data_IF_193130593340
#
_entry.id   IF_193130593340
#
_cell.length_a   1.000
_cell.length_b   1.000
_cell.length_c   1.000
_cell.angle_alpha   90.00
_cell.angle_beta   90.00
_cell.angle_gamma   90.00
#
_symmetry.space_group_name_H-M   'P 1'
#
loop_
_entity.id
_entity.type
_entity.pdbx_description
1 polymer ?
#
# COMPACT_ATOMS: atom_id res chain seq x y z
N UNK A 1 7.35 -28.74 21.07
CA UNK A 1 7.65 -28.44 20.19
C UNK A 1 6.80 -26.58 19.83
N UNK A 2 7.64 -25.56 20.55
CA UNK A 2 7.76 -24.06 20.62
C UNK A 2 7.16 -24.08 18.85
N UNK A 3 6.04 -23.85 18.59
CA UNK A 3 5.81 -23.16 17.25
C UNK A 3 5.87 -21.66 17.42
N UNK A 4 7.11 -20.89 17.28
CA UNK A 4 7.16 -19.65 17.02
C UNK A 4 6.71 -19.45 15.63
N UNK A 5 5.03 -18.34 16.55
CA UNK A 5 4.28 -18.07 15.57
C UNK A 5 5.10 -16.73 15.19
N UNK A 6 6.20 -16.79 13.65
CA UNK A 6 6.28 -15.36 13.19
C UNK A 6 5.14 -14.95 13.28
N UNK A 7 4.28 -13.70 13.44
CA UNK A 7 3.21 -13.22 12.94
C UNK A 7 3.71 -12.75 11.56
N UNK A 8 2.90 -13.91 10.13
CA UNK A 8 2.52 -13.41 9.15
C UNK A 8 2.34 -11.96 8.79
N UNK A 9 3.59 -10.85 8.70
CA UNK A 9 3.13 -9.86 8.00
C UNK A 9 2.63 -10.02 6.54
N UNK A 10 1.52 -8.96 6.34
CA UNK A 10 1.74 -9.20 4.90
C UNK A 10 2.69 -8.32 4.39
N UNK A 11 2.77 -8.35 3.38
CA UNK A 11 4.01 -7.44 2.28
C UNK A 11 2.90 -7.21 1.38
N UNK A 12 2.58 -5.73 1.82
CA UNK A 12 2.27 -4.78 0.71
C UNK A 12 2.35 -3.94 -0.36
N UNK A 13 2.44 -3.72 -1.72
CA UNK A 13 3.00 -3.08 -2.59
C UNK A 13 3.31 -1.92 -2.35
N UNK A 14 4.53 -1.60 -2.95
CA UNK A 14 4.65 -0.12 -2.65
C UNK A 14 4.13 0.63 -3.81
N UNK A 15 3.59 1.72 -3.40
CA UNK A 15 2.96 2.46 -4.12
C UNK A 15 3.76 3.95 -3.54
N UNK A 16 4.24 4.48 -4.11
CA UNK A 16 5.09 5.79 -4.92
C UNK A 16 4.62 6.89 -4.12
N UNK A 17 4.18 8.11 -3.38
CA UNK A 17 3.68 9.08 -2.77
C UNK A 17 4.43 10.48 -3.62
N UNK A 18 3.71 10.96 -4.54
CA UNK A 18 3.95 11.75 -5.15
C UNK A 18 3.32 13.31 -4.53
N UNK A 19 4.38 13.91 -4.83
CA UNK A 19 3.84 15.43 -3.91
C UNK A 19 2.88 15.83 -5.11
N UNK A 20 1.65 17.10 -4.36
CA UNK A 20 1.17 17.26 -5.53
C UNK A 20 2.10 18.15 -7.02
N UNK A 21 2.68 19.23 -6.67
CA UNK A 21 3.50 19.09 -7.63
C UNK A 21 4.01 17.95 -8.89
N UNK A 22 4.22 17.13 -8.22
CA UNK A 22 4.71 15.99 -9.09
C UNK A 22 3.80 15.38 -9.31
N UNK A 23 2.26 15.53 -8.69
CA UNK A 23 0.93 14.65 -9.87
C UNK A 23 0.89 15.86 -10.82
N UNK A 24 0.93 17.11 -10.72
CA UNK A 24 0.54 18.60 -11.46
C UNK A 24 1.90 18.23 -12.93
N UNK A 25 2.54 17.19 -12.99
CA UNK A 25 3.42 17.30 -14.22
C UNK A 25 2.75 16.13 -14.87
N UNK A 26 1.82 14.99 -13.96
CA UNK A 26 1.59 13.93 -14.92
C UNK A 26 0.31 13.91 -15.75
N UNK A 27 0.02 13.22 -17.52
CA UNK A 27 -0.17 13.19 -17.65
C UNK A 27 -1.72 13.04 -17.25
N UNK A 28 -2.95 13.40 -17.45
CA UNK A 28 -4.36 13.13 -16.69
C UNK A 28 -4.29 11.25 -16.57
N UNK A 29 -4.36 10.81 -17.36
CA UNK A 29 -4.72 9.41 -17.51
C UNK A 29 -3.64 8.51 -16.02
N UNK A 30 -2.26 9.15 -16.24
CA UNK A 30 -1.62 8.41 -15.18
C UNK A 30 -1.81 8.67 -13.89
N UNK A 31 -2.14 10.42 -13.68
CA UNK A 31 -2.87 10.54 -12.48
C UNK A 31 -4.07 10.10 -12.37
N UNK A 32 -5.02 9.83 -13.38
CA UNK A 32 -6.12 8.97 -12.75
C UNK A 32 -5.76 7.57 -12.11
N UNK A 33 -5.02 6.66 -13.08
CA UNK A 33 -4.52 5.21 -12.74
C UNK A 33 -3.84 5.92 -11.37
N UNK A 34 -3.14 6.35 -10.78
CA UNK A 34 -2.24 6.70 -9.46
C UNK A 34 -3.40 6.92 -8.49
N UNK A 35 -4.51 7.44 -8.53
CA UNK A 35 -5.15 7.47 -7.92
C UNK A 35 -5.86 6.61 -7.02
N UNK A 36 -6.38 5.68 -8.89
CA UNK A 36 -7.29 4.77 -8.02
C UNK A 36 -6.39 3.29 -7.57
N UNK A 37 -5.19 3.50 -7.61
CA UNK A 37 -4.12 2.78 -7.00
C UNK A 37 -3.61 2.87 -5.34
N UNK A 38 -3.92 4.05 -4.83
CA UNK A 38 -3.74 4.70 -4.25
C UNK A 38 -5.05 4.14 -3.24
N UNK A 39 -5.92 4.52 -3.99
CA UNK A 39 -7.39 4.23 -3.17
C UNK A 39 -7.81 2.79 -3.11
N UNK A 40 -7.24 1.75 -3.47
CA UNK A 40 -6.96 0.35 -4.08
C UNK A 40 -6.28 -0.65 -2.26
N UNK A 41 -5.18 0.43 -2.59
CA UNK A 41 -4.25 -0.12 -1.58
C UNK A 41 -4.58 0.76 0.11
N UNK A 42 -5.44 1.58 -0.07
CA UNK A 42 -5.68 1.97 1.35
C UNK A 42 -6.70 0.91 1.55
N UNK A 43 -7.88 0.78 1.15
CA UNK A 43 -9.00 -0.08 1.27
C UNK A 43 -8.13 -1.66 1.77
N UNK A 44 -7.40 -1.86 0.99
CA UNK A 44 -7.01 -3.29 1.53
C UNK A 44 -6.24 -3.08 2.97
N UNK A 45 -5.53 -2.30 3.37
CA UNK A 45 -4.64 -1.75 4.30
C UNK A 45 -6.20 -1.60 5.40
N UNK A 46 -7.05 -1.05 5.19
CA UNK A 46 -9.02 -0.92 6.15
C UNK A 46 -8.84 -2.63 6.52
N UNK A 47 -9.16 -3.34 5.75
CA UNK A 47 -9.59 -4.82 5.56
C UNK A 47 -8.74 -5.43 6.24
N UNK A 48 -7.55 -5.26 6.53
CA UNK A 48 -6.21 -6.03 6.83
C UNK A 48 -6.12 -5.60 8.48
N UNK A 49 -6.46 -4.12 8.64
CA UNK A 49 -7.17 -3.88 10.36
C UNK A 49 -8.14 -3.95 10.48
N UNK A 50 -9.16 -4.41 10.26
CA UNK A 50 -10.64 -5.28 10.32
C UNK A 50 -10.34 -6.27 10.59
N UNK A 51 -10.14 -7.41 10.00
CA UNK A 51 -9.06 -8.58 10.03
C UNK A 51 -8.03 -8.54 11.41
N UNK A 52 -7.50 -7.56 11.82
CA UNK A 52 -6.30 -7.39 12.92
C UNK A 52 -4.64 -8.24 12.60
N UNK A 53 -4.69 -8.61 10.61
CA UNK A 53 -3.41 -8.73 10.57
C UNK A 53 -3.01 -7.61 10.26
N UNK A 54 -1.66 -8.07 10.99
CA UNK A 54 -0.36 -7.27 10.99
C UNK A 54 0.51 -7.09 9.19
N UNK A 55 0.02 -5.93 8.88
CA UNK A 55 1.21 -5.35 7.74
C UNK A 55 2.50 -4.53 7.58
N UNK A 56 3.43 -4.43 6.07
CA UNK A 56 4.08 -3.68 6.43
C UNK A 56 4.32 -3.28 4.50
N UNK A 57 4.56 -1.93 4.39
CA UNK A 57 4.52 -1.42 2.79
C UNK A 57 6.25 -2.22 2.37
N UNK A 58 6.24 -2.85 1.32
CA UNK A 58 7.11 -3.02 0.90
C UNK A 58 8.36 -1.60 0.43
N UNK A 59 9.25 -1.60 1.32
CA UNK A 59 10.51 -0.69 0.83
C UNK A 59 10.66 -0.67 -0.70
N UNK A 60 11.30 0.27 -0.93
CA UNK A 60 11.44 0.44 -2.22
C UNK A 60 13.12 0.33 -2.22
N UNK A 61 13.65 -0.83 -2.55
CA UNK A 61 15.41 -1.31 -2.99
C UNK A 61 16.11 -0.07 -3.73
#
# INVERSE_FOLDING_TARGET
MNISIQSQKVILPHVRRYTEEEQSYLDPFVLALYRERREMLQRFKQALDVAGVAYVEADHA
#
